data_IF_334571779475
#
_entry.id   IF_334571779475
#
_cell.length_a   1.000
_cell.length_b   1.000
_cell.length_c   1.000
_cell.angle_alpha   90.00
_cell.angle_beta   90.00
_cell.angle_gamma   90.00
#
_symmetry.space_group_name_H-M   'P 1'
#
loop_
_entity.id
_entity.type
_entity.pdbx_description
1 polymer ?
#
# COMPACT_ATOMS: atom_id res chain seq x y z
N UNK A 1 16.64 -2.09 -4.89
CA UNK A 1 18.03 -3.00 -3.57
C UNK A 1 18.01 -4.52 -4.58
N UNK A 2 17.12 -4.77 -4.71
CA UNK A 2 17.26 -6.13 -5.20
C UNK A 2 17.89 -5.97 -6.77
N UNK A 3 17.75 -5.64 -7.12
CA UNK A 3 17.82 -5.08 -9.01
C UNK A 3 19.58 -4.95 -8.32
N UNK A 4 20.20 -3.83 -7.68
CA UNK A 4 21.84 -3.59 -7.57
C UNK A 4 22.06 -4.75 -6.91
N UNK A 5 21.42 -5.54 -5.67
CA UNK A 5 22.25 -6.88 -5.61
C UNK A 5 22.80 -7.77 -6.65
N UNK A 6 21.51 -8.24 -7.56
CA UNK A 6 21.60 -8.96 -8.78
C UNK A 6 22.62 -8.37 -9.81
N UNK A 7 22.79 -7.12 -9.99
CA UNK A 7 23.47 -6.65 -10.86
C UNK A 7 24.88 -6.86 -10.70
N UNK A 8 25.55 -6.42 -9.02
CA UNK A 8 26.61 -6.71 -8.80
C UNK A 8 27.21 -8.57 -8.75
N UNK A 9 25.77 -8.96 -8.24
CA UNK A 9 26.55 -10.45 -8.29
C UNK A 9 27.07 -10.80 -10.13
N UNK A 10 25.97 -10.24 -10.96
CA UNK A 10 26.26 -10.62 -12.01
C UNK A 10 27.70 -9.46 -12.36
N UNK A 11 28.08 -9.15 -11.94
CA UNK A 11 29.07 -8.44 -12.82
C UNK A 11 30.22 -9.05 -12.00
N UNK A 12 30.42 -9.16 -10.71
CA UNK A 12 31.57 -10.34 -10.23
C UNK A 12 31.79 -11.20 -10.99
N UNK A 13 30.62 -12.26 -11.31
CA UNK A 13 30.96 -13.49 -12.03
C UNK A 13 31.52 -13.00 -13.28
N UNK A 14 30.93 -12.10 -14.18
CA UNK A 14 31.68 -11.40 -15.15
C UNK A 14 33.07 -11.09 -15.49
N UNK A 15 33.40 -10.37 -14.36
CA UNK A 15 34.74 -10.06 -14.06
C UNK A 15 35.75 -11.89 -13.72
N UNK A 16 35.11 -12.41 -12.56
CA UNK A 16 35.44 -13.76 -12.63
C UNK A 16 36.11 -14.85 -13.98
N UNK A 17 34.41 -14.40 -14.43
CA UNK A 17 34.66 -15.55 -16.00
C UNK A 17 36.10 -14.76 -17.00
N UNK A 18 36.15 -13.55 -16.71
CA UNK A 18 37.20 -12.68 -17.77
C UNK A 18 38.58 -13.45 -16.88
N UNK A 19 39.06 -13.20 -15.82
CA UNK A 19 40.27 -13.54 -15.39
C UNK A 19 40.22 -15.08 -15.26
N UNK A 20 39.27 -15.64 -15.34
CA UNK A 20 39.20 -17.33 -15.66
C UNK A 20 40.06 -18.11 -16.86
N UNK A 21 39.33 -16.81 -18.45
CA UNK A 21 39.87 -16.91 -19.73
C UNK A 21 41.17 -16.22 -19.78
N UNK A 22 41.35 -15.09 -19.03
CA UNK A 22 42.96 -14.55 -19.04
C UNK A 22 43.70 -15.70 -18.49
N UNK A 23 43.36 -16.50 -17.44
CA UNK A 23 44.46 -17.55 -17.19
C UNK A 23 44.19 -19.01 -18.30
N UNK A 24 43.53 -19.17 -18.81
CA UNK A 24 43.31 -20.02 -19.99
C UNK A 24 44.27 -20.09 -20.82
N UNK A 25 44.29 -18.42 -21.35
CA UNK A 25 45.18 -18.39 -22.41
C UNK A 25 46.84 -18.33 -21.88
N UNK A 26 47.05 -17.77 -20.88
CA UNK A 26 48.10 -18.19 -20.12
C UNK A 26 48.99 -19.58 -19.52
N UNK A 27 47.80 -20.45 -19.51
CA UNK A 27 48.53 -22.11 -19.57
C UNK A 27 48.20 -22.32 -21.18
N UNK A 28 47.41 -22.00 -21.61
CA UNK A 28 47.46 -22.25 -23.68
C UNK A 28 49.23 -21.93 -23.77
N UNK A 29 49.53 -20.57 -23.72
CA UNK A 29 50.51 -20.63 -24.29
C UNK A 29 51.74 -20.98 -23.37
N UNK A 30 51.96 -21.21 -22.48
CA UNK A 30 52.75 -21.73 -21.82
C UNK A 30 53.31 -23.35 -22.28
N UNK A 31 51.99 -23.97 -22.50
CA UNK A 31 51.82 -25.49 -23.11
C UNK A 31 52.62 -25.41 -24.27
N UNK A 32 51.78 -24.61 -25.35
CA UNK A 32 52.29 -24.48 -26.88
C UNK A 32 53.78 -24.26 -27.12
N UNK A 33 54.21 -23.41 -26.43
CA UNK A 33 55.45 -22.79 -26.16
C UNK A 33 56.46 -24.20 -25.82
N UNK A 34 56.32 -24.66 -24.92
CA UNK A 34 57.05 -26.21 -24.46
C UNK A 34 56.85 -27.11 -25.46
N UNK A 35 55.78 -27.29 -26.04
CA UNK A 35 55.49 -28.26 -27.50
C UNK A 35 56.27 -27.87 -28.62
N UNK A 36 56.33 -26.82 -28.67
CA UNK A 36 56.83 -25.67 -30.10
C UNK A 36 58.24 -26.26 -30.10
N UNK A 37 58.87 -26.21 -28.43
CA UNK A 37 60.27 -26.21 -28.51
C UNK A 37 60.81 -27.79 -28.56
N UNK A 38 59.86 -28.72 -28.22
CA UNK A 38 60.07 -29.99 -28.56
C UNK A 38 59.94 -30.45 -30.33
N UNK A 39 59.37 -29.67 -31.26
CA UNK A 39 59.00 -29.84 -32.11
C UNK A 39 57.82 -30.98 -32.81
N UNK A 40 56.79 -30.25 -31.90
CA UNK A 40 55.77 -31.58 -31.90
C UNK A 40 54.39 -30.87 -33.26
N UNK A 41 54.57 -31.66 -34.17
CA UNK A 41 53.83 -31.68 -35.36
C UNK A 41 52.37 -31.02 -35.19
N UNK A 42 51.98 -31.27 -33.98
CA UNK A 42 50.31 -30.55 -33.18
C UNK A 42 50.42 -30.56 -31.95
N UNK A 43 51.14 -29.21 -31.62
CA UNK A 43 51.67 -28.43 -30.40
C UNK A 43 50.18 -27.60 -30.30
N UNK A 44 49.97 -27.02 -31.11
CA UNK A 44 48.67 -26.14 -30.58
C UNK A 44 47.03 -27.22 -30.40
N UNK A 45 46.74 -28.50 -30.32
CA UNK A 45 45.54 -29.20 -30.26
C UNK A 45 45.90 -30.13 -28.89
N UNK A 46 47.22 -30.29 -28.73
CA UNK A 46 48.07 -30.89 -27.90
C UNK A 46 48.10 -30.04 -26.23
N UNK A 47 48.17 -28.43 -26.48
CA UNK A 47 48.26 -27.60 -25.59
C UNK A 47 46.85 -27.11 -25.27
N UNK A 48 45.72 -27.51 -26.56
CA UNK A 48 44.49 -26.83 -26.02
C UNK A 48 43.68 -28.01 -24.91
N UNK A 49 43.80 -29.54 -25.36
CA UNK A 49 43.63 -30.48 -24.78
C UNK A 49 44.02 -30.61 -23.30
N UNK A 50 45.66 -30.33 -22.83
CA UNK A 50 46.32 -30.45 -21.88
C UNK A 50 45.85 -29.15 -21.13
N UNK A 51 45.50 -27.49 -21.49
CA UNK A 51 45.10 -26.57 -20.91
C UNK A 51 43.73 -26.30 -20.44
N UNK A 52 42.63 -26.94 -21.03
CA UNK A 52 41.12 -27.12 -20.82
C UNK A 52 41.01 -28.40 -19.76
N UNK A 53 42.03 -29.43 -19.71
CA UNK A 53 41.86 -30.44 -18.64
C UNK A 53 41.81 -29.80 -17.77
N UNK A 54 43.60 -29.36 -17.30
CA UNK A 54 43.95 -28.13 -15.96
C UNK A 54 42.77 -27.13 -15.58
N UNK A 55 42.06 -26.57 -16.62
CA UNK A 55 41.27 -25.70 -16.08
C UNK A 55 39.68 -26.25 -15.42
N UNK A 56 39.15 -27.37 -16.24
CA UNK A 56 38.09 -28.07 -16.04
C UNK A 56 38.05 -28.70 -14.38
N UNK A 57 38.95 -29.10 -14.29
CA UNK A 57 39.22 -30.24 -12.85
C UNK A 57 39.13 -28.90 -11.55
N UNK A 58 39.87 -27.88 -11.94
CA UNK A 58 40.00 -27.12 -10.83
C UNK A 58 38.82 -25.83 -9.98
N UNK A 59 37.61 -26.08 -11.39
CA UNK A 59 36.96 -24.75 -11.00
C UNK A 59 35.34 -24.79 -11.49
N UNK A 60 34.79 -26.11 -12.32
CA UNK A 60 34.18 -25.99 -12.91
C UNK A 60 33.63 -25.39 -14.37
N UNK A 61 34.56 -24.55 -15.04
CA UNK A 61 34.59 -23.56 -16.08
C UNK A 61 34.79 -24.64 -16.94
N UNK A 62 34.14 -24.66 -18.59
CA UNK A 62 34.29 -25.18 -19.48
C UNK A 62 34.98 -24.33 -20.53
N UNK A 63 35.70 -25.14 -20.82
CA UNK A 63 37.06 -24.20 -21.87
C UNK A 63 36.80 -24.66 -22.91
N UNK A 64 36.97 -23.61 -24.33
CA UNK A 64 36.78 -24.23 -25.53
C UNK A 64 37.88 -23.45 -26.49
N UNK A 65 38.04 -23.82 -27.49
CA UNK A 65 39.14 -23.79 -28.48
C UNK A 65 38.69 -23.60 -29.51
N UNK A 66 38.39 -22.35 -30.32
CA UNK A 66 37.90 -22.59 -31.70
C UNK A 66 39.24 -21.86 -32.61
N UNK A 67 39.52 -22.63 -33.48
CA UNK A 67 39.86 -22.91 -34.58
C UNK A 67 39.75 -22.18 -35.97
N UNK A 68 40.20 -21.08 -36.86
CA UNK A 68 39.90 -20.22 -38.02
C UNK A 68 38.95 -21.13 -39.03
N UNK A 69 39.45 -22.95 -38.99
CA UNK A 69 38.91 -23.93 -40.13
C UNK A 69 37.12 -24.01 -39.63
N UNK A 70 37.35 -23.10 -38.69
CA UNK A 70 35.71 -23.85 -37.37
C UNK A 70 36.06 -24.93 -36.84
N UNK A 71 37.11 -25.23 -36.48
CA UNK A 71 37.21 -26.91 -35.65
C UNK A 71 36.49 -26.41 -33.66
N UNK A 72 35.78 -26.88 -33.27
CA UNK A 72 36.13 -26.59 -31.84
C UNK A 72 36.33 -27.47 -30.88
N UNK A 73 37.15 -27.48 -30.18
CA UNK A 73 38.31 -28.46 -29.34
C UNK A 73 37.28 -27.97 -27.83
N UNK A 74 36.39 -29.23 -27.34
CA UNK A 74 35.90 -28.75 -25.94
C UNK A 74 36.61 -29.35 -25.40
N UNK A 75 36.95 -29.18 -24.09
CA UNK A 75 36.95 -29.42 -23.07
C UNK A 75 35.95 -29.34 -21.48
N UNK A 76 35.17 -30.30 -20.73
CA UNK A 76 34.19 -30.01 -20.18
C UNK A 76 33.00 -31.01 -19.97
N UNK A 77 32.12 -30.68 -18.80
CA UNK A 77 30.98 -31.69 -18.88
C UNK A 77 29.75 -31.09 -19.52
N UNK A 78 29.78 -29.98 -20.34
CA UNK A 78 29.05 -29.25 -20.85
C UNK A 78 27.51 -30.02 -20.65
N UNK A 79 26.35 -29.33 -20.30
CA UNK A 79 25.22 -30.09 -20.69
C UNK A 79 24.54 -29.56 -22.49
N UNK A 80 25.52 -28.22 -23.25
CA UNK A 80 25.20 -28.09 -24.09
C UNK A 80 25.42 -28.60 -25.53
N UNK A 81 24.64 -29.34 -26.93
CA UNK A 81 25.45 -29.60 -28.06
C UNK A 81 26.47 -28.61 -28.38
N UNK A 82 27.24 -29.66 -28.82
CA UNK A 82 28.28 -29.00 -29.23
C UNK A 82 28.31 -27.75 -30.48
N UNK A 83 27.25 -27.82 -31.02
CA UNK A 83 26.46 -26.95 -32.73
C UNK A 83 26.09 -26.01 -31.97
N UNK A 84 25.36 -26.20 -30.47
CA UNK A 84 24.90 -24.36 -30.41
C UNK A 84 25.85 -23.63 -29.26
N UNK A 85 27.19 -24.15 -28.79
CA UNK A 85 28.22 -23.50 -28.52
C UNK A 85 28.80 -23.09 -29.91
N UNK A 86 29.04 -23.55 -30.71
CA UNK A 86 29.80 -23.20 -32.22
C UNK A 86 29.32 -22.01 -32.11
N UNK A 87 27.78 -22.42 -32.53
CA UNK A 87 27.07 -21.04 -32.57
C UNK A 87 26.84 -19.49 -32.22
N UNK A 88 26.90 -20.09 -30.73
CA UNK A 88 27.15 -18.73 -29.94
C UNK A 88 28.25 -18.67 -29.96
N UNK A 89 29.49 -19.16 -30.00
CA UNK A 89 30.84 -18.32 -30.32
C UNK A 89 30.91 -17.74 -31.34
N UNK A 90 30.67 -17.80 -32.50
CA UNK A 90 30.10 -17.38 -34.00
C UNK A 90 29.59 -16.11 -33.33
N UNK A 91 28.32 -16.30 -32.79
CA UNK A 91 27.66 -14.77 -32.57
C UNK A 91 28.28 -13.85 -32.21
N UNK A 92 29.11 -14.36 -30.96
CA UNK A 92 30.14 -13.33 -30.13
C UNK A 92 30.92 -12.41 -31.18
N UNK A 93 31.77 -13.49 -31.69
CA UNK A 93 32.76 -13.31 -32.32
C UNK A 93 32.50 -11.71 -33.34
N UNK A 94 31.07 -12.38 -34.10
CA UNK A 94 30.37 -11.10 -35.17
C UNK A 94 30.29 -9.88 -33.93
N UNK A 95 30.12 -9.65 -32.96
CA UNK A 95 29.79 -8.43 -32.03
C UNK A 95 31.21 -7.89 -32.01
N UNK A 96 32.43 -8.56 -32.04
CA UNK A 96 33.54 -7.88 -30.81
C UNK A 96 33.82 -6.89 -32.36
N UNK A 97 34.53 -6.27 -31.34
CA UNK A 97 35.11 -4.66 -31.88
C UNK A 97 36.01 -5.05 -32.54
N UNK A 98 36.27 -4.24 -33.75
CA UNK A 98 37.90 -4.34 -34.47
C UNK A 98 38.80 -3.53 -33.95
N UNK A 99 39.84 -4.93 -33.06
CA UNK A 99 40.98 -4.55 -32.55
C UNK A 99 40.99 -4.70 -30.94
N UNK A 100 39.86 -5.44 -30.43
CA UNK A 100 39.44 -5.90 -29.27
C UNK A 100 40.21 -7.29 -28.81
N UNK A 101 40.78 -7.72 -27.83
CA UNK A 101 41.05 -9.12 -27.86
C UNK A 101 40.63 -9.70 -26.98
N UNK A 102 39.17 -9.38 -26.96
CA UNK A 102 38.52 -9.70 -25.93
C UNK A 102 37.22 -9.45 -25.99
N UNK A 103 36.29 -10.69 -25.93
CA UNK A 103 34.46 -10.39 -26.02
C UNK A 103 33.94 -11.50 -25.47
N UNK A 104 33.01 -10.79 -24.27
CA UNK A 104 32.50 -11.23 -23.07
C UNK A 104 30.73 -11.02 -23.21
N UNK A 105 30.01 -11.41 -22.88
CA UNK A 105 28.45 -11.60 -22.52
C UNK A 105 27.90 -12.72 -21.84
N UNK A 106 26.58 -12.52 -21.37
CA UNK A 106 25.63 -13.64 -21.06
C UNK A 106 24.54 -13.70 -21.98
N UNK A 107 24.64 -14.98 -22.39
CA UNK A 107 23.53 -15.29 -23.26
C UNK A 107 22.51 -16.54 -22.50
N UNK A 108 21.06 -16.30 -23.05
CA UNK A 108 20.34 -16.96 -22.37
C UNK A 108 20.09 -18.59 -23.80
N UNK A 109 19.64 -19.80 -23.34
CA UNK A 109 19.95 -20.92 -24.32
C UNK A 109 18.69 -21.93 -23.59
N UNK A 110 17.62 -21.72 -23.90
CA UNK A 110 16.35 -22.44 -23.23
C UNK A 110 16.25 -21.58 -22.33
N UNK A 111 16.19 -22.40 -20.88
CA UNK A 111 15.74 -21.95 -19.48
C UNK A 111 17.52 -21.63 -19.23
N UNK A 112 18.39 -21.95 -19.69
CA UNK A 112 19.82 -21.81 -18.91
C UNK A 112 20.88 -20.48 -19.39
N UNK A 113 21.20 -19.83 -17.98
CA UNK A 113 21.92 -18.63 -18.47
C UNK A 113 23.23 -19.01 -18.91
N UNK A 114 24.10 -18.61 -19.79
CA UNK A 114 25.45 -18.91 -19.85
C UNK A 114 26.32 -17.52 -20.03
N UNK A 115 27.85 -17.47 -19.36
CA UNK A 115 28.50 -16.41 -19.71
C UNK A 115 29.53 -16.90 -20.79
N UNK A 116 29.64 -16.20 -21.34
CA UNK A 116 30.69 -16.91 -22.79
C UNK A 116 31.69 -15.64 -22.73
N UNK A 117 32.95 -15.79 -22.28
CA UNK A 117 33.91 -15.02 -22.67
C UNK A 117 35.19 -15.21 -23.86
N UNK A 118 35.20 -15.12 -24.89
CA UNK A 118 36.41 -15.15 -25.97
C UNK A 118 37.22 -14.09 -25.89
N UNK A 119 38.35 -14.76 -25.63
CA UNK A 119 39.98 -13.49 -26.20
C UNK A 119 40.20 -14.19 -27.69
N UNK A 120 41.29 -13.75 -28.37
CA UNK A 120 41.77 -14.03 -29.63
C UNK A 120 42.94 -14.17 -29.01
N UNK A 121 43.73 -15.38 -29.61
CA UNK A 121 45.50 -15.36 -29.47
C UNK A 121 46.08 -15.25 -30.48
N UNK A 122 46.57 -14.22 -30.33
CA UNK A 122 47.66 -13.60 -31.58
C UNK A 122 48.96 -14.25 -31.33
N UNK A 123 49.07 -15.14 -30.12
CA UNK A 123 51.17 -15.53 -30.01
C UNK A 123 51.73 -16.54 -31.04
N UNK A 124 50.44 -17.12 -31.90
CA UNK A 124 51.34 -18.01 -32.91
C UNK A 124 51.99 -17.57 -34.15
N UNK A 125 53.05 -17.80 -34.64
CA UNK A 125 53.95 -17.18 -36.02
C UNK A 125 52.94 -17.90 -37.12
N UNK A 126 52.10 -18.78 -36.57
CA UNK A 126 51.29 -19.75 -38.10
C UNK A 126 49.97 -18.61 -38.50
N UNK A 127 49.66 -18.74 -39.72
CA UNK A 127 48.75 -18.07 -39.66
C UNK A 127 47.31 -17.90 -39.40
N UNK A 128 47.08 -19.02 -38.64
CA UNK A 128 45.60 -19.56 -37.87
C UNK A 128 45.73 -18.35 -36.81
N UNK A 129 44.81 -18.08 -36.91
CA UNK A 129 44.19 -17.65 -35.37
C UNK A 129 43.27 -18.02 -34.91
N UNK A 130 43.38 -18.40 -32.99
CA UNK A 130 42.81 -19.11 -32.22
C UNK A 130 42.09 -18.55 -31.53
N UNK A 131 41.11 -18.59 -30.92
CA UNK A 131 40.21 -18.26 -30.42
C UNK A 131 39.90 -19.08 -29.03
N UNK A 132 40.54 -18.33 -27.96
CA UNK A 132 40.15 -19.34 -26.56
C UNK A 132 38.66 -18.99 -25.64
N UNK A 133 37.93 -19.78 -25.71
CA UNK A 133 37.07 -19.32 -24.35
C UNK A 133 36.56 -20.34 -23.51
N UNK A 134 35.92 -19.29 -22.51
CA UNK A 134 35.02 -20.30 -21.49
C UNK A 134 33.52 -20.05 -21.55
N UNK A 135 33.09 -20.79 -20.68
CA UNK A 135 31.50 -21.05 -20.85
C UNK A 135 31.48 -21.39 -19.37
N UNK A 136 30.51 -20.39 -18.67
CA UNK A 136 29.86 -20.73 -17.03
C UNK A 136 28.57 -20.98 -16.95
N UNK A 137 27.86 -21.29 -16.07
CA UNK A 137 26.52 -21.82 -16.46
C UNK A 137 26.17 -20.28 -15.32
N UNK A 138 25.43 -19.64 -15.35
CA UNK A 138 24.98 -19.03 -14.09
C UNK A 138 23.75 -18.95 -14.31
N UNK A 139 22.79 -19.94 -14.35
CA UNK A 139 21.49 -20.33 -14.21
C UNK A 139 21.09 -20.06 -12.78
N UNK A 140 22.11 -20.56 -11.76
CA UNK A 140 21.43 -20.57 -10.00
C UNK A 140 21.32 -18.94 -10.36
N UNK A 141 22.79 -18.15 -10.58
CA UNK A 141 21.85 -16.93 -9.98
C UNK A 141 20.46 -16.35 -10.38
N UNK A 142 20.30 -16.52 -11.32
CA UNK A 142 19.27 -16.07 -12.14
C UNK A 142 17.97 -17.20 -11.80
N UNK A 143 17.94 -18.54 -10.94
CA UNK A 143 16.64 -19.06 -10.79
C UNK A 143 16.60 -18.19 -8.84
N UNK A 144 18.15 -17.69 -8.30
CA UNK A 144 17.67 -17.78 -7.30
C UNK A 144 17.31 -16.09 -7.03
N UNK A 145 17.64 -15.13 -8.15
CA UNK A 145 16.63 -13.92 -8.35
C UNK A 145 15.31 -14.12 -8.33
N UNK A 146 14.29 -15.29 -9.45
CA UNK A 146 13.29 -15.73 -9.39
C UNK A 146 12.84 -16.16 -7.87
N UNK A 147 13.47 -16.97 -7.78
CA UNK A 147 12.92 -17.20 -6.16
C UNK A 147 12.80 -16.78 -5.46
N UNK A 148 13.78 -15.72 -5.05
CA UNK A 148 13.77 -14.21 -4.30
C UNK A 148 12.35 -13.12 -4.41
N UNK A 149 12.19 -12.83 -5.72
CA UNK A 149 11.21 -11.88 -6.65
C UNK A 149 9.80 -12.56 -6.22
N UNK A 150 9.67 -14.13 -6.33
CA UNK A 150 8.14 -14.92 -5.82
C UNK A 150 8.37 -14.80 -4.16
N UNK A 151 8.91 -14.99 -3.35
CA UNK A 151 8.80 -14.23 -1.44
C UNK A 151 8.83 -13.88 -1.60
N UNK A 152 9.10 -12.37 -2.12
CA UNK A 152 8.61 -10.80 -1.83
C UNK A 152 7.26 -10.89 -2.14
N UNK A 153 7.04 -11.60 -3.23
CA UNK A 153 5.84 -11.15 -3.96
C UNK A 153 4.36 -11.46 -3.26
N UNK A 154 4.78 -13.43 -2.28
CA UNK A 154 4.00 -13.67 -1.43
C UNK A 154 3.92 -12.85 -0.20
N UNK A 155 5.09 -12.14 0.31
CA UNK A 155 5.02 -11.60 1.51
C UNK A 155 4.42 -10.24 1.31
N UNK A 156 4.51 -9.62 0.13
CA UNK A 156 3.52 -8.34 0.13
C UNK A 156 2.14 -8.44 -0.06
N UNK A 157 1.74 -9.77 -0.84
CA UNK A 157 0.55 -10.35 -0.98
C UNK A 157 -0.20 -10.06 0.70
N UNK A 158 0.98 -10.89 1.66
CA UNK A 158 0.39 -11.22 2.79
C UNK A 158 0.08 -9.85 3.52
N UNK A 159 1.18 -9.00 3.28
CA UNK A 159 0.48 -7.75 4.34
C UNK A 159 -0.23 -7.07 3.58
N UNK A 160 -0.66 -7.08 2.38
CA UNK A 160 -1.89 -6.29 1.69
C UNK A 160 -3.20 -6.98 2.08
N UNK A 161 -3.39 -8.01 2.85
CA UNK A 161 -4.72 -9.02 2.74
C UNK A 161 -4.62 -9.28 4.04
N UNK A 162 -3.24 -9.09 5.14
CA UNK A 162 -3.13 -8.39 6.59
C UNK A 162 -4.01 -6.97 7.04
N UNK A 163 -3.07 -5.70 6.58
CA UNK A 163 -3.48 -4.43 6.09
C UNK A 163 -4.71 -4.24 6.03
N UNK A 164 -5.58 -4.73 4.97
CA UNK A 164 -6.77 -4.59 4.65
C UNK A 164 -8.52 -5.19 5.12
N UNK A 165 -7.64 -6.56 5.92
CA UNK A 165 -8.46 -6.82 6.88
C UNK A 165 -8.36 -5.70 8.38
N UNK A 166 -7.21 -5.70 8.81
CA UNK A 166 -6.77 -4.70 9.82
C UNK A 166 -8.29 -3.34 9.57
N UNK A 167 -8.21 -2.85 8.47
CA UNK A 167 -8.95 -1.39 8.57
C UNK A 167 -10.15 -1.95 8.06
N UNK A 168 -10.48 -3.14 7.20
CA UNK A 168 -11.52 -3.37 7.59
C UNK A 168 -12.37 -3.98 9.21
N UNK A 169 -12.11 -4.15 9.78
CA UNK A 169 -12.15 -4.37 11.02
C UNK A 169 -12.14 -3.07 11.72
N UNK A 170 -11.29 -2.29 11.79
CA UNK A 170 -11.35 -0.77 12.69
C UNK A 170 -12.61 0.02 11.62
N UNK A 171 -12.80 -0.07 10.48
CA UNK A 171 -14.12 0.63 9.59
C UNK A 171 -15.05 0.20 10.65
N UNK A 172 -15.54 -1.25 10.75
CA UNK A 172 -16.20 -1.29 11.83
C UNK A 172 -16.64 -1.68 12.59
N UNK A 173 -15.34 -1.55 14.01
CA UNK A 173 -15.57 -1.12 15.14
C UNK A 173 -15.39 0.07 15.81
N UNK A 174 -14.48 0.93 14.81
CA UNK A 174 -15.04 2.37 15.38
C UNK A 174 -15.52 3.88 14.28
N UNK A 175 -15.14 3.16 13.11
CA UNK A 175 -16.04 4.18 12.17
C UNK A 175 -17.30 4.35 11.71
N UNK A 176 -17.73 3.40 11.93
CA UNK A 176 -19.69 3.15 11.94
C UNK A 176 -20.13 3.59 13.40
N UNK A 177 -19.56 2.91 14.14
CA UNK A 177 -20.25 3.75 15.66
C UNK A 177 -20.50 4.94 15.34
N UNK A 178 -19.18 5.60 15.87
CA UNK A 178 -19.23 7.17 15.74
C UNK A 178 -20.03 7.65 14.50
N UNK A 179 -20.01 7.56 13.35
CA UNK A 179 -20.94 7.97 11.95
C UNK A 179 -22.31 7.76 12.62
N UNK A 180 -23.13 6.54 13.09
CA UNK A 180 -23.98 6.43 13.47
C UNK A 180 -24.45 7.65 15.03
N UNK A 181 -23.26 7.62 15.75
CA UNK A 181 -23.77 8.63 16.43
C UNK A 181 -24.39 10.05 16.06
N UNK A 182 -22.90 10.76 15.40
CA UNK A 182 -23.15 11.70 14.57
C UNK A 182 -24.28 12.20 13.81
N UNK A 183 -25.07 11.12 12.90
CA UNK A 183 -26.38 11.23 12.24
C UNK A 183 -27.19 11.04 13.19
N UNK A 184 -27.40 10.87 14.54
CA UNK A 184 -28.36 10.39 15.76
C UNK A 184 -28.21 12.05 16.56
N UNK A 185 -27.25 12.52 16.23
CA UNK A 185 -26.78 13.74 17.13
C UNK A 185 -27.57 14.98 15.82
N UNK A 186 -27.22 15.14 14.76
CA UNK A 186 -28.23 15.32 13.96
C UNK A 186 -29.28 15.26 13.62
N UNK A 187 -29.69 14.23 13.80
CA UNK A 187 -31.40 14.41 13.88
C UNK A 187 -32.21 14.73 15.23
N UNK A 188 -31.60 14.76 16.77
CA UNK A 188 -31.87 15.54 17.59
C UNK A 188 -31.80 16.77 17.52
N UNK A 189 -30.83 17.40 16.87
CA UNK A 189 -30.49 18.58 16.33
C UNK A 189 -31.74 19.22 15.59
N UNK A 190 -32.19 18.41 14.87
CA UNK A 190 -33.75 18.46 14.02
C UNK A 190 -34.54 18.53 14.60
N UNK A 191 -34.62 18.06 15.74
CA UNK A 191 -36.33 18.24 16.81
C UNK A 191 -36.30 16.47 16.76
N UNK A 192 -36.06 15.29 16.18
CA UNK A 192 -36.27 13.98 16.47
C UNK A 192 -35.89 13.54 17.44
N UNK A 193 -36.07 13.87 18.74
CA UNK A 193 -36.19 13.67 19.92
C UNK A 193 -36.20 11.67 20.24
N UNK A 194 -36.68 11.20 19.67
CA UNK A 194 -37.31 9.61 19.80
C UNK A 194 -36.00 9.02 19.63
N UNK A 195 -35.55 9.81 18.90
CA UNK A 195 -33.95 8.61 18.58
C UNK A 195 -33.48 8.77 19.43
N UNK A 196 -32.77 7.38 19.45
CA UNK A 196 -31.26 6.79 20.46
C UNK A 196 -29.84 6.29 19.61
N UNK A 197 -28.96 6.63 20.18
CA UNK A 197 -27.93 6.11 20.18
C UNK A 197 -27.65 4.49 20.52
N UNK A 198 -27.82 3.47 19.34
CA UNK A 198 -28.28 2.39 19.53
C UNK A 198 -27.15 1.35 19.77
N UNK A 199 -25.67 2.15 19.26
CA UNK A 199 -24.39 1.11 19.80
C UNK A 199 -24.14 1.29 21.41
N UNK A 200 -24.13 -0.48 21.99
CA UNK A 200 -24.10 -0.58 23.17
C UNK A 200 -22.85 -1.35 23.72
N UNK A 201 -21.91 -1.11 23.51
CA UNK A 201 -20.22 -1.69 23.49
C UNK A 201 -20.08 -1.54 24.60
N UNK A 202 -18.98 -1.94 25.67
CA UNK A 202 -18.38 -1.85 26.76
C UNK A 202 -17.08 -1.08 26.67
N UNK A 203 -16.97 -0.31 25.37
CA UNK A 203 -15.71 0.28 25.00
C UNK A 203 -16.10 1.50 25.43
N UNK A 204 -15.31 2.53 25.05
CA UNK A 204 -15.10 3.91 25.32
C UNK A 204 -16.35 4.93 23.81
N UNK A 205 -16.16 4.18 23.10
CA UNK A 205 -17.48 4.27 22.18
C UNK A 205 -18.68 3.98 22.48
N UNK A 206 -19.39 3.18 23.49
CA UNK A 206 -20.68 2.65 24.00
C UNK A 206 -20.70 3.16 25.66
N UNK A 207 -19.85 4.18 26.41
CA UNK A 207 -19.61 4.89 27.38
C UNK A 207 -19.82 6.33 26.67
N UNK A 208 -19.73 6.42 25.63
CA UNK A 208 -19.96 7.88 25.20
C UNK A 208 -21.68 7.97 24.52
N UNK A 209 -22.16 6.73 23.85
CA UNK A 209 -23.34 6.49 23.54
C UNK A 209 -24.28 6.91 24.51
N UNK A 210 -24.30 5.88 25.78
CA UNK A 210 -24.97 5.95 26.57
C UNK A 210 -25.25 7.25 27.75
N UNK A 211 -23.85 8.20 27.39
CA UNK A 211 -23.66 9.49 27.64
C UNK A 211 -24.31 10.78 27.03
N UNK A 212 -24.51 10.63 25.84
CA UNK A 212 -25.35 11.11 24.95
C UNK A 212 -26.95 10.74 25.24
N UNK A 213 -27.04 9.52 25.39
CA UNK A 213 -28.57 9.21 25.56
C UNK A 213 -29.15 9.83 26.88
N UNK A 214 -28.36 9.78 27.92
CA UNK A 214 -28.85 10.61 29.10
C UNK A 214 -29.15 12.22 28.86
N UNK A 215 -27.51 13.18 27.90
CA UNK A 215 -28.20 13.67 27.95
C UNK A 215 -29.56 14.20 27.47
N UNK A 216 -29.72 13.66 26.06
CA UNK A 216 -30.99 13.62 24.97
C UNK A 216 -32.28 13.01 26.25
N UNK A 217 -32.33 11.91 27.36
CA UNK A 217 -33.41 12.20 28.10
C UNK A 217 -33.85 13.36 28.87
N UNK A 218 -32.17 14.16 29.44
CA UNK A 218 -32.43 15.58 29.95
C UNK A 218 -33.38 16.75 29.38
N UNK A 219 -32.51 16.50 28.13
CA UNK A 219 -33.36 17.82 27.02
C UNK A 219 -34.64 17.23 27.03
N UNK A 220 -35.33 15.95 26.96
CA UNK A 220 -36.86 15.78 26.34
C UNK A 220 -37.22 16.23 27.75
N UNK A 221 -37.42 16.23 28.88
CA UNK A 221 -37.74 16.50 30.48
C UNK A 221 -37.77 17.96 30.63
N UNK A 222 -36.60 18.99 29.99
CA UNK A 222 -36.84 20.36 30.21
C UNK A 222 -37.60 20.18 29.36
N UNK A 223 -37.85 20.06 28.31
CA UNK A 223 -38.51 20.37 26.96
C UNK A 223 -40.29 20.43 27.64
N UNK A 224 -40.56 19.12 28.09
CA UNK A 224 -41.75 18.80 29.08
C UNK A 224 -42.29 19.51 30.19
N UNK A 225 -41.41 20.58 30.49
CA UNK A 225 -41.53 21.24 31.91
C UNK A 225 -41.58 22.45 31.26
N UNK A 226 -40.86 22.52 30.35
CA UNK A 226 -41.36 24.44 29.57
C UNK A 226 -42.66 24.51 28.65
N UNK A 227 -42.98 23.75 27.99
CA UNK A 227 -44.01 23.18 27.83
C UNK A 227 -44.93 23.63 28.91
N UNK A 228 -45.21 22.74 29.95
CA UNK A 228 -45.67 22.77 30.91
C UNK A 228 -46.21 24.57 31.99
N UNK A 229 -45.16 24.92 31.80
CA UNK A 229 -44.68 26.15 32.70
C UNK A 229 -45.51 27.20 31.84
N UNK A 230 -45.34 27.27 30.32
CA UNK A 230 -45.62 27.80 29.58
C UNK A 230 -47.78 27.86 29.22
N UNK A 231 -48.22 26.41 29.78
CA UNK A 231 -49.26 26.33 29.33
C UNK A 231 -50.25 27.14 30.32
N UNK A 232 -49.43 26.60 31.86
CA UNK A 232 -49.87 26.94 33.31
C UNK A 232 -49.84 28.54 33.49
N UNK A 233 -49.30 29.34 32.39
CA UNK A 233 -48.90 30.57 32.40
C UNK A 233 -49.79 31.18 31.32
N UNK A 234 -50.45 30.28 30.12
CA UNK A 234 -51.39 31.04 29.54
C UNK A 234 -52.73 30.49 30.02
N UNK A 235 -53.01 29.71 30.93
CA UNK A 235 -54.03 29.45 31.50
C UNK A 235 -54.16 30.29 32.77
N UNK A 236 -53.40 30.66 33.35
CA UNK A 236 -53.28 31.80 34.85
C UNK A 236 -53.82 33.17 33.54
N UNK A 237 -53.30 33.68 32.68
CA UNK A 237 -53.20 35.09 31.92
C UNK A 237 -55.23 34.65 31.29
N UNK A 238 -55.37 33.90 30.81
CA UNK A 238 -56.97 33.42 30.38
C UNK A 238 -57.85 33.65 31.48
N UNK A 239 -57.53 32.93 32.39
CA UNK A 239 -58.47 32.91 33.88
C UNK A 239 -58.38 34.41 34.40
N UNK A 240 -56.97 34.96 34.70
CA UNK A 240 -57.11 36.17 35.46
C UNK A 240 -57.92 37.54 34.20
N UNK A 241 -57.51 37.55 32.75
CA UNK A 241 -58.36 38.26 31.97
C UNK A 241 -59.64 38.45 31.78
N UNK A 242 -60.11 36.90 32.27
CA UNK A 242 -61.80 36.35 32.51
C UNK A 242 -61.76 37.52 33.59
N UNK A 243 -61.41 37.29 34.91
CA UNK A 243 -62.19 37.43 35.66
C UNK A 243 -61.87 38.99 35.91
N UNK A 244 -61.04 39.49 35.53
CA UNK A 244 -60.79 41.41 35.37
C UNK A 244 -62.11 41.89 34.52
N UNK A 245 -62.63 41.18 32.97
CA UNK A 245 -63.59 41.42 32.16
C UNK A 245 -64.87 41.25 33.01
N UNK A 246 -65.35 40.23 33.51
CA UNK A 246 -66.54 40.12 34.80
C UNK A 246 -66.73 41.46 35.43
N UNK A 247 -65.53 42.09 36.24
CA UNK A 247 -65.40 42.55 37.25
C UNK A 247 -65.96 44.29 36.54
N UNK A 248 -64.83 44.42 35.71
CA UNK A 248 -64.99 46.03 34.73
C UNK A 248 -66.50 45.73 34.48
N UNK A 249 -67.02 44.84 33.32
CA UNK A 249 -68.20 45.05 33.02
C UNK A 249 -69.17 44.97 34.35
N UNK A 250 -69.24 44.74 35.77
CA UNK A 250 -70.20 45.04 36.18
C UNK A 250 -69.59 46.77 36.35
N UNK A 251 -68.50 47.21 36.85
CA UNK A 251 -68.69 48.48 37.27
C UNK A 251 -68.89 49.27 36.23
N UNK A 252 -69.17 49.25 34.66
CA UNK A 252 -69.51 50.00 33.91
C UNK A 252 -70.91 49.47 34.19
N UNK A 253 -71.33 48.76 34.01
CA UNK A 253 -72.60 48.53 34.39
C UNK A 253 -73.77 49.41 35.29
N UNK A 254 -72.92 49.24 36.61
CA UNK A 254 -73.76 50.19 37.48
C UNK A 254 -72.78 51.57 37.28
N UNK A 255 -71.88 52.05 36.87
CA UNK A 255 -71.56 52.94 36.56
C UNK A 255 -72.71 53.93 35.63
N UNK A 256 -73.15 52.97 34.50
CA UNK A 256 -74.53 53.43 33.59
C UNK A 256 -75.33 53.87 34.25
N UNK A 257 -75.72 52.54 34.86
CA UNK A 257 -77.04 52.73 35.41
C UNK A 257 -77.07 54.01 36.54
N UNK A 258 -76.26 54.39 36.87
CA UNK A 258 -75.73 56.06 37.97
C UNK A 258 -76.11 57.13 36.95
N UNK A 259 -75.71 56.93 35.98
CA UNK A 259 -75.39 57.85 34.49
C UNK A 259 -76.79 58.15 34.06
N UNK A 260 -77.36 57.15 33.67
CA UNK A 260 -78.74 57.03 32.58
C UNK A 260 -80.13 56.90 33.14
N UNK A 261 -80.69 56.80 34.47
CA UNK A 261 -81.06 56.59 34.91
C UNK A 261 -82.09 57.34 36.41
N UNK A 262 -82.78 57.76 36.48
CA UNK A 262 -83.69 58.39 37.63
C UNK A 262 -83.96 57.34 38.84
N UNK A 263 -82.44 57.21 40.19
CA UNK A 263 -82.42 56.41 40.41
C UNK A 263 -83.34 57.13 41.77
N UNK A 264 -83.89 56.44 43.03
CA UNK A 264 -84.03 56.36 44.20
C UNK A 264 -82.64 56.69 45.28
N UNK A 265 -82.56 57.41 46.14
CA UNK A 265 -81.07 57.48 46.91
C UNK A 265 -80.63 56.25 46.96
N UNK A 266 -81.71 55.08 47.76
CA UNK A 266 -81.70 53.76 48.30
C UNK A 266 -80.66 53.09 46.94
N UNK A 267 -81.09 53.11 45.61
CA UNK A 267 -80.54 52.72 44.29
C UNK A 267 -79.51 53.18 44.32
N UNK A 268 -79.09 54.47 44.30
CA UNK A 268 -77.28 55.05 44.12
C UNK A 268 -76.75 54.61 44.82
N UNK A 269 -76.76 54.07 46.18
CA UNK A 269 -76.45 54.01 47.41
C UNK A 269 -75.44 52.57 47.08
N UNK A 270 -76.91 51.41 46.44
CA UNK A 270 -76.33 50.36 45.99
C UNK A 270 -75.64 50.10 45.11
N UNK A 271 -75.50 50.99 43.93
CA UNK A 271 -74.74 50.96 43.13
C UNK A 271 -73.88 51.82 43.01
N UNK A 272 -73.64 52.82 44.19
CA UNK A 272 -71.87 53.02 44.31
C UNK A 272 -71.44 51.99 45.23
N UNK A 273 -71.94 51.27 46.35
CA UNK A 273 -71.67 50.23 47.37
C UNK A 273 -71.13 49.30 45.88
N UNK A 274 -71.45 48.71 45.01
CA UNK A 274 -71.12 47.71 44.22
C UNK A 274 -69.70 48.30 43.29
N UNK A 275 -69.84 49.27 42.72
CA UNK A 275 -68.42 49.98 41.89
C UNK A 275 -67.53 49.58 43.31
N UNK A 276 -67.54 50.43 44.09
CA UNK A 276 -66.58 50.26 45.31
C UNK A 276 -65.61 49.52 45.86
N UNK A 277 -66.96 48.24 45.87
CA UNK A 277 -66.46 46.74 46.18
C UNK A 277 -66.00 45.54 45.15
N UNK A 278 -66.21 46.10 43.99
CA UNK A 278 -65.58 45.23 42.77
C UNK A 278 -64.24 46.37 42.81
N UNK A 279 -64.15 47.75 42.46
CA UNK A 279 -62.97 48.28 42.47
C UNK A 279 -61.77 47.73 43.50
N UNK A 280 -62.11 47.27 44.63
CA UNK A 280 -61.30 47.52 45.87
C UNK A 280 -60.65 45.35 45.64
N UNK A 281 -61.68 45.03 44.99
CA UNK A 281 -61.16 43.38 44.61
C UNK A 281 -60.20 43.37 43.58
N UNK A 282 -60.21 44.43 42.77
CA UNK A 282 -59.73 44.72 41.78
C UNK A 282 -57.89 45.12 42.24
N UNK A 283 -57.89 45.77 43.71
CA UNK A 283 -56.52 45.70 44.37
C UNK A 283 -55.57 44.44 44.51
#
# INVERSE_FOLDING_TARGET
>A
MLSSYFDRMLERETEQGKRENLLFQTIYDMVYQNMEKYGAEFAGIQAGNSATERMTDQNGTECMILETDGTITLAGSLKLPQDEIRRLAEEMLRTMDPGADQVYGVRKVGTCYYLLSIITDQATDSADTVYLGILKDLSGIYEERSSMMRQYGIALAGLLVIGGLAAFLLSRYLTRPIEQLNRTAGRIAGGDFEKRAVYQGTDEIGELSRSFNRMTDRLVRQMEEKELEAKQKEDFTAAFAHELKTQLTSIIGYADMLNSYELTEQERGEATYYIFSQGKRLE
#
